data_IF_377394046092
#
_entry.id   IF_377394046092
#
_cell.length_a   1.000
_cell.length_b   1.000
_cell.length_c   1.000
_cell.angle_alpha   90.00
_cell.angle_beta   90.00
_cell.angle_gamma   90.00
#
_symmetry.space_group_name_H-M   'P 1'
#
loop_
_entity.id
_entity.type
_entity.pdbx_description
1 polymer ?
#
# COMPACT_ATOMS: atom_id res chain seq x y z
N UNK A 1 35.79 66.34 -41.82
CA UNK A 1 35.56 64.91 -42.68
C UNK A 1 36.51 63.96 -42.00
N UNK A 2 35.72 62.98 -41.72
CA UNK A 2 36.59 61.42 -41.39
C UNK A 2 36.56 61.03 -39.48
N UNK A 3 34.90 61.35 -39.00
CA UNK A 3 34.77 60.88 -37.85
C UNK A 3 33.57 59.65 -37.99
N UNK A 4 33.04 59.45 -39.40
CA UNK A 4 31.77 58.72 -39.46
C UNK A 4 32.19 57.20 -39.48
N UNK A 5 33.67 56.74 -39.90
CA UNK A 5 34.50 55.81 -39.96
C UNK A 5 34.56 54.69 -39.29
N UNK A 6 34.73 55.30 -37.83
CA UNK A 6 35.07 54.67 -36.35
C UNK A 6 33.91 54.21 -35.98
N UNK A 7 32.22 54.49 -36.18
CA UNK A 7 31.12 53.71 -35.40
C UNK A 7 31.15 52.54 -35.82
N UNK A 8 31.70 52.19 -37.70
CA UNK A 8 31.38 50.98 -38.36
C UNK A 8 32.58 49.48 -38.19
N UNK A 9 33.72 50.00 -37.68
CA UNK A 9 34.74 49.00 -37.22
C UNK A 9 34.50 48.42 -35.90
N UNK A 10 33.84 49.28 -34.97
CA UNK A 10 33.69 48.54 -33.49
C UNK A 10 32.33 47.65 -33.23
N UNK A 11 31.56 47.77 -34.03
CA UNK A 11 30.45 46.71 -34.22
C UNK A 11 30.53 45.38 -34.85
N UNK A 12 31.80 45.66 -36.26
CA UNK A 12 31.92 44.12 -36.48
C UNK A 12 32.67 43.49 -35.96
N UNK A 13 33.87 43.88 -35.19
CA UNK A 13 34.86 43.44 -34.45
C UNK A 13 33.61 42.71 -32.81
N UNK A 14 32.77 43.00 -32.45
CA UNK A 14 32.02 43.14 -31.71
C UNK A 14 31.72 41.46 -31.72
N UNK A 15 30.77 41.79 -33.12
CA UNK A 15 30.12 40.24 -33.53
C UNK A 15 30.76 39.21 -34.61
N UNK A 16 32.10 39.46 -34.68
CA UNK A 16 32.79 38.61 -35.11
C UNK A 16 34.02 37.84 -33.85
N UNK A 17 33.70 38.68 -32.74
CA UNK A 17 34.00 37.98 -31.54
C UNK A 17 33.57 36.74 -31.45
N UNK A 18 32.16 37.51 -31.06
CA UNK A 18 31.09 36.76 -30.90
C UNK A 18 31.12 35.46 -31.35
N UNK A 19 31.05 35.36 -32.80
CA UNK A 19 30.78 34.27 -33.97
C UNK A 19 31.72 33.46 -33.62
N UNK A 20 33.38 33.42 -32.95
CA UNK A 20 34.17 33.14 -32.87
C UNK A 20 34.22 32.26 -31.34
N UNK A 21 33.67 33.06 -30.50
CA UNK A 21 33.64 32.24 -28.84
C UNK A 21 32.32 31.23 -29.28
N UNK A 22 31.62 31.32 -30.48
CA UNK A 22 30.29 30.22 -30.81
C UNK A 22 30.67 28.96 -31.25
N UNK A 23 31.77 28.98 -32.17
CA UNK A 23 32.55 27.81 -32.97
C UNK A 23 33.54 26.91 -32.42
N UNK A 24 33.76 27.39 -31.26
CA UNK A 24 35.05 26.75 -30.41
C UNK A 24 34.09 25.50 -28.84
N UNK A 25 33.32 25.68 -28.97
CA UNK A 25 32.53 24.56 -28.57
C UNK A 25 31.37 23.61 -28.95
N UNK A 26 32.20 22.88 -30.46
CA UNK A 26 31.47 21.30 -30.97
C UNK A 26 32.25 20.94 -31.48
N UNK A 27 33.05 19.79 -29.98
CA UNK A 27 33.72 18.49 -30.83
C UNK A 27 34.00 17.73 -29.27
N UNK A 28 32.84 17.32 -28.85
CA UNK A 28 32.54 16.15 -28.51
C UNK A 28 32.11 14.87 -29.39
N UNK A 29 32.97 14.74 -29.92
CA UNK A 29 32.32 12.97 -30.88
C UNK A 29 31.15 12.51 -30.19
N UNK A 30 30.84 11.71 -31.07
CA UNK A 30 29.44 10.89 -30.56
C UNK A 30 30.67 9.64 -30.39
N UNK A 31 30.67 9.65 -29.25
CA UNK A 31 31.63 7.80 -29.00
C UNK A 31 29.97 7.08 -29.03
N UNK A 32 30.56 6.78 -29.95
CA UNK A 32 29.52 5.46 -30.44
C UNK A 32 30.12 4.02 -29.33
N UNK A 33 30.78 4.22 -28.62
CA UNK A 33 30.85 3.51 -27.15
C UNK A 33 31.21 4.39 -25.68
N UNK A 34 29.99 5.13 -25.55
CA UNK A 34 29.94 5.08 -24.06
C UNK A 34 28.33 4.46 -23.64
N UNK A 35 28.57 3.56 -22.93
CA UNK A 35 27.51 3.27 -21.94
C UNK A 35 27.14 4.21 -20.93
N UNK A 36 26.64 5.28 -21.26
CA UNK A 36 25.54 5.70 -20.50
C UNK A 36 24.66 4.77 -20.16
N UNK A 37 24.59 4.16 -18.93
CA UNK A 37 23.63 3.28 -18.02
C UNK A 37 23.29 4.45 -18.20
N UNK A 38 21.59 3.78 -18.31
CA UNK A 38 20.51 5.02 -18.14
C UNK A 38 20.77 4.83 -16.87
N UNK A 39 20.89 6.10 -16.12
CA UNK A 39 20.55 6.18 -14.62
C UNK A 39 19.84 5.41 -14.04
N UNK A 40 19.85 4.55 -13.09
CA UNK A 40 18.90 3.97 -13.02
C UNK A 40 17.91 4.96 -12.07
N UNK A 41 16.13 4.86 -12.49
CA UNK A 41 15.65 5.95 -11.94
C UNK A 41 15.56 4.77 -10.24
N UNK A 42 16.24 5.56 -9.08
CA UNK A 42 16.54 5.35 -8.19
C UNK A 42 15.67 6.44 -7.83
N UNK A 43 13.98 6.59 -8.09
CA UNK A 43 13.63 6.91 -7.18
C UNK A 43 12.55 5.97 -6.54
N UNK A 44 12.87 4.64 -5.81
CA UNK A 44 11.79 4.69 -4.77
C UNK A 44 11.36 5.39 -4.20
N UNK A 45 9.59 5.23 -4.76
CA UNK A 45 8.85 6.05 -3.82
C UNK A 45 8.80 5.93 -2.59
N UNK A 46 9.38 7.00 -1.66
CA UNK A 46 9.20 7.27 -0.29
C UNK A 46 7.70 7.18 -0.67
N UNK A 47 7.02 6.57 0.60
CA UNK A 47 6.24 6.49 0.65
C UNK A 47 5.62 7.78 1.92
N UNK A 48 6.12 9.29 1.32
CA UNK A 48 5.73 10.33 1.66
C UNK A 48 4.35 10.44 1.56
N UNK A 49 3.29 9.79 2.57
CA UNK A 49 2.42 10.19 2.95
C UNK A 49 0.94 10.42 1.91
N UNK A 50 0.85 9.21 1.32
CA UNK A 50 -0.86 9.61 -0.02
C UNK A 50 -1.63 9.82 1.15
N UNK A 51 -2.44 10.85 0.86
CA UNK A 51 -3.33 11.27 2.03
C UNK A 51 -4.81 10.42 1.82
N UNK A 52 -5.36 10.21 2.79
CA UNK A 52 -6.67 9.28 2.69
C UNK A 52 -7.86 10.18 2.06
N UNK A 53 -8.08 9.99 0.58
CA UNK A 53 -9.22 10.68 0.27
C UNK A 53 -10.68 10.01 0.57
N UNK A 54 -10.65 8.88 0.93
CA UNK A 54 -11.71 8.45 1.37
C UNK A 54 -11.55 7.23 2.74
N UNK A 55 -12.44 7.11 3.41
CA UNK A 55 -12.26 5.99 4.82
C UNK A 55 -13.89 6.00 5.25
N UNK A 56 -13.88 4.59 4.88
CA UNK A 56 -15.22 3.91 5.31
C UNK A 56 -14.90 3.14 7.22
N UNK A 57 -15.34 3.77 7.99
CA UNK A 57 -15.06 2.78 9.65
C UNK A 57 -16.64 1.61 10.00
N UNK A 58 -16.49 0.44 9.39
CA UNK A 58 -17.85 0.10 10.22
C UNK A 58 -17.02 -0.62 11.89
N UNK A 59 -17.93 -0.57 12.37
CA UNK A 59 -18.33 -0.89 13.77
C UNK A 59 -19.50 -1.53 14.41
N UNK A 60 -19.39 -2.50 15.16
CA UNK A 60 -20.58 -3.06 16.35
C UNK A 60 -20.86 -4.54 15.51
N UNK A 61 -22.08 -5.01 15.55
CA UNK A 61 -23.06 -6.16 15.76
C UNK A 61 -22.39 -7.41 16.61
N UNK A 62 -23.27 -8.25 16.61
CA UNK A 62 -22.95 -9.38 17.60
C UNK A 62 -21.31 -10.00 18.02
N UNK A 63 -20.91 -10.14 16.59
CA UNK A 63 -19.30 -10.58 16.95
C UNK A 63 -18.58 -9.47 16.93
N UNK A 64 -18.98 -8.13 17.37
CA UNK A 64 -18.05 -6.81 17.57
C UNK A 64 -16.41 -6.66 16.19
N UNK A 65 -17.40 -6.47 15.34
CA UNK A 65 -16.79 -5.80 14.05
C UNK A 65 -15.90 -4.46 14.02
N UNK A 66 -14.51 -4.29 13.79
CA UNK A 66 -13.95 -3.68 13.55
C UNK A 66 -13.21 -3.33 12.31
N UNK A 67 -13.99 -2.91 11.47
CA UNK A 67 -13.53 -2.75 9.95
C UNK A 67 -13.17 -1.49 9.62
N UNK A 68 -11.78 -1.03 9.03
CA UNK A 68 -11.25 -0.22 7.94
C UNK A 68 -10.86 -0.14 6.53
N UNK A 69 -11.71 0.71 6.05
CA UNK A 69 -11.73 0.61 4.61
C UNK A 69 -11.21 1.98 4.34
N UNK A 70 -9.92 2.22 3.59
CA UNK A 70 -9.44 3.43 3.04
C UNK A 70 -9.07 3.27 1.60
N UNK A 71 -9.47 4.24 1.08
CA UNK A 71 -9.15 4.83 -0.89
C UNK A 71 -7.63 6.06 -0.62
N UNK A 72 -6.61 5.83 -0.83
CA UNK A 72 -5.85 6.85 -0.88
C UNK A 72 -5.34 7.38 -2.33
N UNK A 73 -5.75 8.82 -2.15
CA UNK A 73 -5.07 9.52 -3.46
C UNK A 73 -4.37 8.98 -5.01
N UNK A 74 -3.49 8.08 -4.14
CA UNK A 74 -2.73 7.28 -5.26
C UNK A 74 -3.42 6.63 -5.41
N UNK A 75 -5.08 5.86 -5.64
CA UNK A 75 -5.74 4.84 -5.64
C UNK A 75 -5.46 3.76 -5.20
N UNK A 76 -4.77 3.62 -4.11
CA UNK A 76 -4.65 2.33 -3.01
C UNK A 76 -5.58 2.36 -2.81
N UNK A 77 -6.71 0.95 -2.56
CA UNK A 77 -7.51 0.32 -1.91
C UNK A 77 -7.43 -0.25 -0.82
N UNK A 78 -7.37 0.07 0.36
CA UNK A 78 -6.85 -0.87 1.89
C UNK A 78 -7.92 -0.99 2.52
N UNK A 79 -8.21 -2.44 3.00
CA UNK A 79 -9.04 -3.05 3.84
C UNK A 79 -8.27 -3.39 5.21
N UNK A 80 -8.35 -3.25 6.51
CA UNK A 80 -7.68 -3.55 7.77
C UNK A 80 -8.80 -4.43 8.51
N UNK A 81 -8.79 -5.83 9.01
CA UNK A 81 -9.56 -6.52 9.63
C UNK A 81 -8.76 -6.54 11.17
N UNK A 82 -9.14 -5.45 11.87
CA UNK A 82 -8.44 -5.01 13.47
C UNK A 82 -8.86 -5.91 14.37
N UNK A 83 -10.13 -6.60 13.95
CA UNK A 83 -10.78 -8.31 14.65
C UNK A 83 -11.00 -8.97 14.22
N UNK A 84 -11.66 -10.09 14.18
CA UNK A 84 -10.27 -10.69 15.44
C UNK A 84 -8.71 -11.09 14.84
N UNK A 85 -8.63 -11.08 13.58
CA UNK A 85 -7.04 -11.50 13.24
C UNK A 85 -6.18 -10.42 12.58
N UNK A 86 -6.64 -8.99 13.03
CA UNK A 86 -5.05 -8.17 12.15
C UNK A 86 -4.53 -8.13 10.84
N UNK A 87 -5.44 -8.58 9.79
CA UNK A 87 -5.18 -9.05 8.44
C UNK A 87 -5.22 -7.96 7.56
N UNK A 88 -4.34 -7.36 6.82
CA UNK A 88 -5.16 -6.20 5.71
C UNK A 88 -5.05 -7.08 4.09
N UNK A 89 -5.86 -6.30 3.74
CA UNK A 89 -6.03 -6.68 2.00
C UNK A 89 -5.61 -5.30 1.22
N UNK A 90 -4.88 -5.54 0.18
CA UNK A 90 -5.10 -4.15 -1.03
C UNK A 90 -5.47 -4.08 -1.98
N UNK A 91 -6.10 -3.30 -3.11
CA UNK A 91 -5.57 -3.44 -4.61
C UNK A 91 -5.35 -1.97 -4.94
N UNK A 92 -4.63 -1.83 -6.02
CA UNK A 92 -4.82 -0.62 -7.35
C UNK A 92 -6.17 -0.70 -7.80
N UNK A 93 -7.17 0.47 -7.29
CA UNK A 93 -8.18 0.54 -8.28
C UNK A 93 -7.70 1.30 -9.66
N UNK A 94 -8.41 0.92 -10.50
CA UNK A 94 -8.22 1.75 -11.77
C UNK A 94 -8.75 3.12 -11.99
N UNK A 95 -8.45 3.83 -13.05
CA UNK A 95 -8.92 5.29 -12.90
C UNK A 95 -10.34 5.54 -12.97
N UNK A 96 -10.82 4.43 -13.73
CA UNK A 96 -12.19 4.69 -13.90
C UNK A 96 -12.63 4.12 -12.67
N UNK A 97 -12.67 3.39 -11.78
CA UNK A 97 -13.49 3.00 -10.53
C UNK A 97 -12.89 3.68 -9.11
N UNK A 98 -11.35 4.75 -9.64
CA UNK A 98 -11.35 5.70 -8.82
C UNK A 98 -12.50 7.20 -8.55
N UNK A 99 -12.54 7.33 -10.54
CA UNK A 99 -13.64 8.40 -10.91
C UNK A 99 -14.86 8.01 -10.00
N UNK A 100 -14.99 6.78 -10.47
CA UNK A 100 -16.81 6.34 -10.23
C UNK A 100 -16.75 6.61 -8.51
N UNK A 101 -16.59 6.14 -8.01
CA UNK A 101 -16.03 6.53 -6.23
C UNK A 101 -16.16 7.75 -6.14
N UNK A 102 -15.02 9.41 -7.08
CA UNK A 102 -15.38 10.26 -6.69
C UNK A 102 -16.85 10.85 -6.67
N UNK A 103 -17.23 10.41 -7.89
CA UNK A 103 -18.52 10.86 -8.41
C UNK A 103 -19.55 10.59 -7.85
N UNK A 104 -19.77 9.26 -7.58
CA UNK A 104 -20.46 8.68 -6.12
C UNK A 104 -21.06 9.88 -5.44
N UNK A 105 -19.59 10.31 -4.58
CA UNK A 105 -20.06 11.12 -2.83
C UNK A 105 -20.74 12.40 -3.54
N UNK A 106 -20.21 13.23 -4.75
CA UNK A 106 -20.79 14.24 -5.40
C UNK A 106 -22.08 14.10 -5.87
N UNK A 107 -22.75 13.00 -6.65
CA UNK A 107 -23.97 12.91 -6.86
C UNK A 107 -24.68 12.85 -5.51
N UNK A 108 -24.44 12.25 -4.98
CA UNK A 108 -24.97 12.12 -3.75
C UNK A 108 -25.33 13.04 -2.67
N UNK A 109 -24.75 14.70 -2.98
CA UNK A 109 -24.41 15.41 -2.59
C UNK A 109 -23.58 15.11 -1.03
N UNK A 110 -22.62 14.77 -0.94
CA UNK A 110 -22.02 13.78 0.38
C UNK A 110 -21.94 15.18 1.63
N UNK A 111 -21.17 15.95 0.94
CA UNK A 111 -20.91 17.80 1.91
C UNK A 111 -22.28 18.32 2.67
N UNK A 112 -23.66 17.66 2.24
CA UNK A 112 -24.76 17.86 2.52
C UNK A 112 -25.54 17.67 3.51
N UNK A 113 -24.77 16.01 3.65
CA UNK A 113 -25.09 14.87 4.64
C UNK A 113 -25.19 15.52 6.15
N UNK A 114 -25.90 15.17 6.90
CA UNK A 114 -25.70 15.04 8.15
C UNK A 114 -25.79 13.81 9.36
N UNK A 115 -25.30 13.72 10.04
CA UNK A 115 -25.03 12.18 10.94
C UNK A 115 -26.43 11.97 10.95
N UNK A 116 -26.39 10.33 10.96
CA UNK A 116 -28.13 10.11 10.22
C UNK A 116 -27.92 8.37 11.51
N UNK A 117 -27.73 8.83 12.76
CA UNK A 117 -27.71 7.95 13.95
C UNK A 117 -29.41 7.21 14.78
N UNK A 118 -29.55 5.97 14.76
CA UNK A 118 -30.79 5.57 15.72
C UNK A 118 -30.50 6.44 17.00
N UNK A 119 -31.86 6.84 17.74
CA UNK A 119 -31.66 8.03 18.80
C UNK A 119 -31.34 7.14 20.02
N UNK A 120 -31.12 5.74 20.31
CA UNK A 120 -31.45 5.02 21.64
C UNK A 120 -30.65 3.32 21.29
N UNK A 121 -30.18 2.65 20.51
CA UNK A 121 -29.35 1.17 20.69
C UNK A 121 -28.27 1.27 19.97
N UNK A 122 -26.93 2.27 20.49
CA UNK A 122 -26.19 2.15 19.71
C UNK A 122 -25.45 0.83 19.79
N UNK A 123 -25.12 0.28 20.91
CA UNK A 123 -24.73 -1.33 20.84
C UNK A 123 -24.85 -2.80 20.15
N UNK A 124 -26.01 -2.72 19.32
CA UNK A 124 -26.32 -3.27 18.62
C UNK A 124 -26.08 -3.65 17.30
N UNK A 125 -25.94 -1.90 16.70
CA UNK A 125 -26.16 -2.10 15.25
C UNK A 125 -24.83 -1.82 14.88
N UNK A 126 -24.78 -1.96 13.64
CA UNK A 126 -23.68 -1.95 12.61
C UNK A 126 -23.90 -0.23 12.61
N UNK A 127 -22.25 0.30 12.75
CA UNK A 127 -22.30 1.77 12.76
C UNK A 127 -21.53 1.71 11.41
N UNK A 128 -21.64 3.00 10.50
CA UNK A 128 -20.74 3.39 9.59
C UNK A 128 -20.23 4.74 9.53
N UNK A 129 -18.88 4.96 9.93
CA UNK A 129 -18.66 5.94 9.82
C UNK A 129 -17.73 6.21 8.19
N UNK A 130 -18.53 7.38 7.56
CA UNK A 130 -17.88 7.25 6.08
C UNK A 130 -16.99 9.13 6.36
N UNK A 131 -15.47 9.06 5.88
CA UNK A 131 -15.53 10.27 5.76
C UNK A 131 -14.97 10.07 3.97
N UNK A 132 -15.16 11.96 3.69
CA UNK A 132 -14.78 12.03 2.02
C UNK A 132 -13.71 13.09 2.11
N UNK A 133 -12.50 13.18 1.54
CA UNK A 133 -12.04 14.87 1.29
C UNK A 133 -11.81 14.68 -0.31
N UNK A 134 -12.51 15.94 -0.24
CA UNK A 134 -12.21 16.42 -1.98
C UNK A 134 -11.93 17.93 -2.08
N UNK A 135 -10.84 18.13 -2.72
CA UNK A 135 -9.92 19.17 -2.57
C UNK A 135 -9.80 20.03 -1.24
N UNK A 136 -10.27 21.20 -0.24
CA UNK A 136 -9.96 21.78 0.63
C UNK A 136 -11.14 21.26 1.57
N UNK A 137 -12.00 20.38 1.39
CA UNK A 137 -13.15 20.09 2.01
C UNK A 137 -13.08 18.67 2.44
N UNK A 138 -13.38 18.65 4.06
CA UNK A 138 -13.13 17.48 4.64
C UNK A 138 -14.73 17.10 5.36
N UNK A 139 -15.53 15.80 5.27
CA UNK A 139 -16.60 15.86 5.96
C UNK A 139 -16.72 14.32 5.86
N UNK A 140 -17.26 14.36 7.43
CA UNK A 140 -17.92 13.02 7.53
C UNK A 140 -19.10 12.58 8.34
N UNK A 141 -19.51 11.50 8.03
CA UNK A 141 -20.92 11.14 8.24
C UNK A 141 -20.79 10.12 9.15
N UNK A 142 -21.81 10.03 10.40
CA UNK A 142 -22.15 8.36 11.25
C UNK A 142 -23.39 8.25 10.90
N UNK A 143 -23.58 6.83 10.77
CA UNK A 143 -25.03 6.51 9.86
C UNK A 143 -24.71 5.28 10.58
N UNK A 144 -26.34 4.57 10.96
CA UNK A 144 -27.31 3.29 10.99
C UNK A 144 -27.38 2.99 9.88
N UNK A 145 -27.11 1.86 9.74
CA UNK A 145 -27.83 1.35 7.93
C UNK A 145 -29.17 1.56 7.40
N UNK A 146 -29.93 1.13 8.72
CA UNK A 146 -31.08 1.21 8.72
C UNK A 146 -31.94 2.10 8.41
N UNK A 147 -31.36 3.56 9.08
CA UNK A 147 -32.13 4.86 9.94
C UNK A 147 -31.57 6.22 8.36
N UNK A 148 -30.54 5.43 8.05
CA UNK A 148 -29.59 6.22 7.14
C UNK A 148 -31.08 6.35 5.78
N UNK A 149 -30.61 7.92 5.26
CA UNK A 149 -31.06 8.25 4.26
C UNK A 149 -30.65 7.36 2.79
N UNK A 150 -31.40 7.63 2.08
CA UNK A 150 -31.02 6.79 0.30
C UNK A 150 -29.73 6.95 -0.05
N UNK A 151 -29.10 8.28 -0.27
CA UNK A 151 -28.27 8.90 -0.48
C UNK A 151 -26.97 8.07 0.13
N UNK A 152 -26.91 8.39 1.81
CA UNK A 152 -26.05 7.69 2.55
C UNK A 152 -25.93 6.25 2.31
N UNK A 153 -26.43 5.13 1.96
CA UNK A 153 -26.73 3.66 1.63
C UNK A 153 -26.11 3.98 0.57
N UNK A 154 -26.51 4.55 -0.33
CA UNK A 154 -26.06 3.96 -1.65
C UNK A 154 -24.25 4.51 -1.74
N UNK A 155 -24.20 5.37 -1.21
CA UNK A 155 -22.31 5.47 -0.49
C UNK A 155 -21.55 4.11 0.01
N UNK A 156 -22.36 3.92 1.17
CA UNK A 156 -22.00 2.87 1.63
C UNK A 156 -22.34 1.47 0.95
N UNK A 157 -23.09 1.27 0.57
CA UNK A 157 -23.19 0.15 -0.35
C UNK A 157 -22.18 -0.07 -1.26
N UNK A 158 -21.70 1.31 -2.05
CA UNK A 158 -20.99 1.39 -3.19
C UNK A 158 -19.30 0.53 -2.34
N UNK A 159 -19.24 1.27 -0.78
CA UNK A 159 -17.86 1.05 -0.30
C UNK A 159 -17.71 -0.20 -0.05
N UNK A 160 -18.90 -0.70 0.97
CA UNK A 160 -19.21 -2.13 0.95
C UNK A 160 -19.28 -3.50 -0.22
N UNK A 161 -19.49 -2.98 -1.73
CA UNK A 161 -19.03 -3.64 -2.50
C UNK A 161 -17.35 -4.34 -3.05
N UNK A 162 -17.12 -3.05 -2.72
CA UNK A 162 -16.06 -3.15 -2.92
C UNK A 162 -14.88 -3.73 -1.70
N UNK A 163 -15.53 -3.40 -0.21
CA UNK A 163 -15.15 -3.94 0.65
C UNK A 163 -15.14 -6.04 0.77
N UNK A 164 -16.05 -6.38 0.40
CA UNK A 164 -16.55 -7.59 -0.10
C UNK A 164 -16.09 -8.17 -0.79
N UNK A 165 -16.13 -7.60 -2.13
CA UNK A 165 -15.28 -8.35 -3.12
C UNK A 165 -13.76 -8.93 -2.91
N UNK A 166 -13.31 -7.78 -2.30
CA UNK A 166 -11.69 -7.88 -2.69
C UNK A 166 -11.72 -9.11 -1.76
N UNK A 167 -12.66 -9.01 -0.31
CA UNK A 167 -12.24 -10.00 0.71
C UNK A 167 -12.66 -11.25 0.49
N UNK A 168 -13.70 -11.42 -0.41
CA UNK A 168 -14.88 -13.04 -0.95
C UNK A 168 -13.04 -13.43 -2.11
N UNK A 169 -12.24 -12.16 -2.47
CA UNK A 169 -11.59 -12.96 -3.59
C UNK A 169 -10.12 -13.23 -3.13
N UNK A 170 -9.20 -13.60 -2.58
CA UNK A 170 -8.40 -13.16 -1.72
C UNK A 170 -7.89 -13.90 -0.57
N UNK A 171 -7.70 -14.93 0.07
CA UNK A 171 -6.67 -15.20 1.16
C UNK A 171 -5.35 -15.14 1.27
N UNK A 172 -4.54 -14.82 2.17
CA UNK A 172 -3.33 -14.68 2.69
C UNK A 172 -3.40 -15.53 3.69
N UNK A 173 -2.45 -16.71 4.23
CA UNK A 173 -1.96 -17.73 5.07
C UNK A 173 -0.81 -17.42 5.63
N UNK A 174 -0.43 -16.39 6.44
CA UNK A 174 1.14 -17.68 7.08
C UNK A 174 1.22 -19.12 7.54
N UNK A 175 1.64 -19.77 7.34
CA UNK A 175 2.17 -21.60 8.07
C UNK A 175 2.99 -20.87 8.70
N UNK A 176 3.22 -21.73 9.45
CA UNK A 176 4.70 -21.75 10.20
C UNK A 176 4.65 -23.27 11.00
N UNK A 177 5.79 -23.95 11.46
CA UNK A 177 5.81 -25.17 12.12
C UNK A 177 5.76 -25.23 13.16
N UNK A 178 5.85 -24.20 13.68
CA UNK A 178 6.01 -23.55 15.13
C UNK A 178 5.00 -23.20 15.96
N UNK A 179 4.43 -22.89 17.48
CA UNK A 179 3.68 -21.57 18.07
C UNK A 179 4.82 -21.42 18.94
N UNK A 180 5.77 -22.02 19.30
CA UNK A 180 6.97 -22.06 20.74
C UNK A 180 8.18 -21.81 20.49
N UNK A 181 9.26 -21.18 20.81
CA UNK A 181 10.41 -21.94 20.32
C UNK A 181 11.35 -21.62 21.74
N UNK A 182 11.79 -23.09 22.02
CA UNK A 182 12.67 -23.49 23.25
C UNK A 182 14.27 -24.26 22.90
N UNK A 183 14.07 -24.79 21.99
CA UNK A 183 15.45 -25.58 21.54
C UNK A 183 15.45 -25.59 19.83
N UNK A 184 15.11 -25.28 19.27
CA UNK A 184 15.29 -24.77 17.79
C UNK A 184 15.58 -23.19 17.47
N UNK A 185 16.42 -23.14 16.93
CA UNK A 185 17.36 -21.54 16.48
C UNK A 185 16.36 -21.08 15.69
N UNK A 186 15.61 -21.68 14.57
CA UNK A 186 14.61 -21.09 13.77
C UNK A 186 13.15 -22.13 13.68
N UNK A 187 12.79 -20.64 12.71
CA UNK A 187 11.12 -20.70 12.83
C UNK A 187 11.18 -21.32 11.02
N UNK A 188 10.14 -21.52 10.82
CA UNK A 188 10.00 -22.45 8.96
C UNK A 188 8.61 -21.38 8.79
N UNK A 189 8.55 -20.80 7.65
CA UNK A 189 7.44 -19.69 7.42
C UNK A 189 7.25 -20.15 5.80
N UNK A 190 6.07 -20.53 5.70
CA UNK A 190 5.74 -20.27 3.88
C UNK A 190 4.21 -19.62 4.25
N UNK A 191 4.36 -18.99 2.97
CA UNK A 191 2.64 -18.19 2.88
C UNK A 191 1.98 -18.54 1.56
N UNK A 192 0.88 -19.02 1.69
CA UNK A 192 -0.40 -19.54 1.15
C UNK A 192 -0.98 -18.72 0.98
N UNK A 193 -1.20 -18.19 -0.58
CA UNK A 193 -2.07 -17.64 -1.18
C UNK A 193 -3.20 -18.00 -2.26
N UNK A 194 -4.46 -17.87 -1.86
CA UNK A 194 -5.48 -18.54 -2.29
C UNK A 194 -6.65 -17.76 -2.83
N UNK A 195 -6.87 -18.07 -4.43
CA UNK A 195 -7.71 -17.63 -5.10
C UNK A 195 -9.16 -17.73 -4.72
N UNK A 196 -10.39 -16.91 -4.12
CA UNK A 196 -11.43 -17.62 -3.90
C UNK A 196 -12.59 -17.16 -4.79
N UNK A 197 -12.11 -16.90 -5.85
CA UNK A 197 -12.89 -16.14 -6.44
C UNK A 197 -13.49 -17.18 -7.64
N UNK A 198 -14.48 -17.03 -8.73
CA UNK A 198 -15.07 -17.90 -9.46
C UNK A 198 -14.03 -17.71 -10.82
N UNK A 199 -12.90 -16.64 -10.85
CA UNK A 199 -12.48 -16.18 -11.91
C UNK A 199 -10.63 -16.23 -11.57
N UNK A 200 -9.78 -15.96 -12.65
CA UNK A 200 -8.95 -15.97 -12.54
C UNK A 200 -8.46 -14.75 -11.92
N UNK A 201 -7.29 -14.80 -10.97
CA UNK A 201 -6.77 -13.87 -10.36
C UNK A 201 -5.37 -13.56 -10.64
N UNK A 202 -4.68 -12.23 -10.80
CA UNK A 202 -3.76 -12.01 -11.18
C UNK A 202 -3.04 -11.17 -9.78
N UNK A 203 -2.16 -11.40 -9.54
CA UNK A 203 -1.12 -10.67 -9.16
C UNK A 203 0.12 -9.91 -9.69
N UNK A 204 0.22 -8.73 -9.26
CA UNK A 204 0.80 -8.03 -9.89
C UNK A 204 2.31 -7.39 -8.69
N UNK A 205 3.41 -7.60 -9.40
CA UNK A 205 4.24 -7.39 -8.02
C UNK A 205 5.77 -6.81 -8.16
N UNK A 206 6.71 -5.75 -8.19
CA UNK A 206 7.06 -4.31 -9.13
C UNK A 206 8.68 -4.98 -7.94
N UNK A 207 8.43 -5.49 -7.21
CA UNK A 207 9.87 -6.05 -5.86
C UNK A 207 10.70 -6.99 -6.12
N UNK A 208 10.47 -7.56 -7.36
CA UNK A 208 11.12 -9.14 -8.12
C UNK A 208 10.76 -9.94 -7.37
N UNK A 209 9.60 -10.22 -5.88
CA UNK A 209 9.48 -10.51 -5.50
C UNK A 209 7.88 -10.37 -4.74
N UNK A 210 6.99 -11.65 -4.93
CA UNK A 210 5.46 -11.47 -4.23
C UNK A 210 5.50 -10.98 -3.06
N UNK A 211 5.92 -11.94 -1.77
CA UNK A 211 6.07 -11.75 -0.33
C UNK A 211 7.34 -11.27 0.25
N UNK A 212 6.94 -11.06 1.79
CA UNK A 212 7.67 -10.12 2.42
C UNK A 212 7.29 -11.33 3.82
N UNK A 213 8.53 -11.42 4.84
CA UNK A 213 7.73 -12.17 6.38
C UNK A 213 8.70 -10.79 7.35
N UNK A 214 7.66 -10.27 8.13
CA UNK A 214 8.15 -9.51 8.71
C UNK A 214 7.64 -10.08 10.82
N UNK A 215 8.84 -9.53 11.27
CA UNK A 215 8.39 -10.13 12.58
C UNK A 215 8.61 -8.82 13.73
N UNK A 216 7.31 -8.94 14.55
CA UNK A 216 7.10 -7.32 15.90
C UNK A 216 7.74 -7.68 16.81
N UNK A 217 8.20 -7.60 17.77
CA UNK A 217 8.00 -7.57 19.26
C UNK A 217 6.94 -6.69 19.60
N UNK A 218 6.13 -8.21 20.63
CA UNK A 218 4.94 -7.85 20.87
C UNK A 218 4.88 -8.04 22.53
N UNK A 219 4.37 -7.15 23.50
CA UNK A 219 3.63 -7.59 24.74
C UNK A 219 2.74 -8.79 24.98
N UNK A 220 2.90 -9.42 25.95
CA UNK A 220 1.72 -10.75 26.13
C UNK A 220 0.41 -10.39 26.40
N UNK A 221 -0.19 -9.42 26.45
CA UNK A 221 -1.30 -8.57 25.75
C UNK A 221 -1.91 -7.89 25.24
N UNK A 222 -1.00 -7.62 24.41
CA UNK A 222 -1.28 -6.64 22.63
C UNK A 222 -0.77 -7.38 21.31
N UNK A 223 -1.78 -9.00 21.26
CA UNK A 223 -1.42 -9.70 19.85
C UNK A 223 -1.89 -8.65 18.81
N UNK A 224 -3.14 -7.72 19.14
CA UNK A 224 -3.79 -6.95 18.03
C UNK A 224 -3.18 -5.45 17.53
N UNK A 225 -2.27 -4.99 17.95
CA UNK A 225 -1.61 -4.02 17.60
C UNK A 225 -0.24 -4.47 17.06
N UNK A 226 0.44 -3.58 15.92
CA UNK A 226 1.37 -3.90 15.48
C UNK A 226 2.03 -2.40 14.89
N UNK A 227 2.83 -2.19 15.93
CA UNK A 227 3.83 -0.68 15.73
C UNK A 227 5.00 -0.86 14.95
N UNK A 228 4.74 -0.20 14.02
CA UNK A 228 6.24 -0.21 12.73
C UNK A 228 7.71 0.00 13.70
N UNK A 229 7.64 1.03 14.72
CA UNK A 229 8.59 0.63 15.55
C UNK A 229 9.22 -0.16 16.27
N UNK A 230 8.59 -1.38 16.24
CA UNK A 230 8.74 -2.55 17.35
C UNK A 230 9.10 -3.93 16.47
N UNK A 231 9.54 -3.53 14.94
CA UNK A 231 10.02 -4.07 13.81
C UNK A 231 11.78 -4.67 14.55
N UNK A 232 11.18 -6.30 14.31
CA UNK A 232 12.74 -6.85 14.86
C UNK A 232 13.25 -7.45 13.84
N UNK A 233 12.62 -7.70 12.73
CA UNK A 233 13.28 -8.39 11.31
C UNK A 233 12.36 -8.44 10.12
N UNK A 234 13.10 -8.55 8.73
CA UNK A 234 12.57 -8.01 7.89
C UNK A 234 12.99 -9.16 6.72
N UNK A 235 12.11 -10.34 5.92
CA UNK A 235 12.84 -11.19 5.21
C UNK A 235 13.60 -10.28 3.94
N UNK A 236 13.27 -9.05 3.55
CA UNK A 236 13.51 -8.82 2.64
C UNK A 236 14.69 -7.51 2.76
N UNK A 237 15.17 -7.10 3.77
CA UNK A 237 16.31 -6.48 4.56
C UNK A 237 17.85 -7.57 3.84
N UNK A 238 17.54 -8.49 4.04
CA UNK A 238 18.43 -9.75 3.86
C UNK A 238 19.13 -9.51 2.09
N UNK A 239 18.39 -9.31 1.37
CA UNK A 239 18.36 -9.35 0.14
C UNK A 239 17.98 -8.18 -1.57
N UNK A 240 19.06 -7.94 -1.92
CA UNK A 240 19.07 -6.73 -2.72
C UNK A 240 17.56 -7.49 -4.09
N UNK A 241 17.19 -6.99 -4.31
CA UNK A 241 16.45 -7.58 -5.28
C UNK A 241 16.27 -7.16 -6.67
N UNK A 242 15.85 -6.78 -7.52
CA UNK A 242 16.01 -6.40 -8.67
C UNK A 242 14.63 -5.76 -9.08
N UNK A 243 14.21 -4.61 -9.18
CA UNK A 243 12.43 -4.15 -9.47
C UNK A 243 12.64 -4.47 -10.81
N UNK A 244 11.69 -5.42 -11.05
CA UNK A 244 11.40 -5.98 -12.10
C UNK A 244 9.43 -6.24 -12.49
N UNK A 245 8.53 -5.63 -12.97
CA UNK A 245 7.85 -5.97 -12.83
C UNK A 245 7.36 -7.56 -13.24
N UNK A 246 6.74 -8.73 -12.59
CA UNK A 246 5.91 -9.64 -12.55
C UNK A 246 4.92 -9.96 -12.32
N UNK A 247 4.30 -10.68 -12.51
CA UNK A 247 2.64 -11.38 -12.92
C UNK A 247 2.59 -12.86 -12.56
N UNK A 248 1.69 -13.23 -11.67
CA UNK A 248 1.44 -14.09 -11.27
C UNK A 248 0.00 -14.82 -11.76
N UNK A 249 -0.81 -15.32 -12.10
CA UNK A 249 -2.02 -16.14 -12.25
C UNK A 249 -2.04 -16.96 -11.51
N UNK A 250 -3.34 -16.91 -10.85
CA UNK A 250 -3.74 -18.48 -9.76
C UNK A 250 -5.63 -18.04 -10.11
N UNK A 251 -5.69 -19.84 -10.91
CA UNK A 251 -6.89 -20.04 -11.07
C UNK A 251 -7.98 -20.22 -9.94
N UNK A 252 -9.05 -20.13 -11.15
CA UNK A 252 -10.10 -19.94 -9.51
C UNK A 252 -10.14 -21.39 -8.81
N UNK A 253 -10.54 -20.49 -7.69
CA UNK A 253 -10.41 -21.78 -6.07
C UNK A 253 -9.05 -22.56 -6.17
N UNK A 254 -8.35 -21.94 -6.69
CA UNK A 254 -6.53 -22.47 -6.80
C UNK A 254 -5.98 -22.12 -5.38
N UNK A 255 -4.99 -22.35 -5.16
CA UNK A 255 -3.84 -21.76 -4.17
C UNK A 255 -2.43 -21.93 -5.04
N UNK A 256 -1.35 -20.79 -4.21
CA UNK A 256 -0.09 -21.37 -4.56
C UNK A 256 0.12 -20.90 -3.63
N UNK A 257 1.68 -21.91 -3.08
CA UNK A 257 2.78 -21.60 -2.08
C UNK A 257 3.71 -21.17 -2.66
N UNK A 258 3.86 -19.91 -1.65
CA UNK A 258 5.50 -19.67 -2.34
C UNK A 258 6.26 -19.97 -1.53
N UNK A 259 7.81 -19.71 -1.59
CA UNK A 259 9.28 -20.11 -1.11
C UNK A 259 9.16 -20.04 0.44
N UNK A 260 9.80 -21.15 0.64
CA UNK A 260 9.70 -21.60 1.77
C UNK A 260 10.86 -21.14 2.36
N UNK A 261 10.61 -20.21 3.79
CA UNK A 261 12.26 -19.50 4.28
C UNK A 261 12.56 -19.98 5.88
N UNK A 262 13.34 -19.88 6.09
CA UNK A 262 13.75 -19.78 7.73
C UNK A 262 14.62 -18.72 8.34
N UNK A 263 13.20 -18.46 9.58
CA UNK A 263 13.73 -17.07 10.15
C UNK A 263 14.79 -17.49 11.14
N UNK A 264 16.13 -17.17 11.65
CA UNK A 264 16.67 -18.31 12.41
C UNK A 264 16.85 -17.19 13.67
N UNK A 265 15.67 -16.73 14.38
CA UNK A 265 15.09 -15.98 15.52
C UNK A 265 16.13 -14.87 16.06
N UNK A 266 16.77 -14.12 15.20
CA UNK A 266 17.52 -12.99 15.14
C UNK A 266 16.98 -11.86 14.55
N UNK A 267 17.17 -10.68 15.00
CA UNK A 267 17.09 -9.18 14.40
C UNK A 267 17.84 -9.26 13.22
N UNK A 268 17.62 -8.36 12.47
CA UNK A 268 18.27 -7.69 11.43
C UNK A 268 19.67 -7.62 11.51
N UNK A 269 19.99 -6.49 13.05
CA UNK A 269 21.34 -6.47 13.79
C UNK A 269 21.67 -7.84 14.20
N UNK A 270 21.28 -9.28 14.01
CA UNK A 270 22.01 -10.61 14.25
C UNK A 270 21.51 -10.63 15.63
N UNK A 271 21.06 -9.54 16.71
CA UNK A 271 20.13 -10.20 18.19
C UNK A 271 19.73 -11.35 18.08
N UNK A 272 20.02 -12.48 19.50
CA UNK A 272 18.73 -13.31 19.32
C UNK A 272 17.39 -12.47 20.22
N UNK A 273 16.15 -13.32 19.39
CA UNK A 273 15.06 -12.52 20.30
C UNK A 273 14.65 -13.22 21.08
N UNK A 274 13.80 -12.69 22.27
CA UNK A 274 13.22 -13.45 23.57
C UNK A 274 11.89 -12.22 23.38
N UNK A 275 10.58 -13.85 24.34
CA UNK A 275 9.75 -13.44 24.85
C UNK A 275 8.70 -13.61 23.56
N UNK A 276 7.44 -12.59 23.24
CA UNK A 276 6.65 -12.92 22.50
C UNK A 276 6.68 -12.15 21.32
N UNK A 277 6.89 -12.89 20.20
CA UNK A 277 6.77 -11.69 18.87
C UNK A 277 5.27 -12.30 18.02
N UNK A 278 5.15 -11.19 17.24
CA UNK A 278 4.03 -11.39 15.97
C UNK A 278 4.93 -11.86 14.74
N UNK A 279 4.25 -12.71 13.92
CA UNK A 279 4.93 -12.61 12.80
C UNK A 279 4.04 -12.53 11.68
N UNK A 280 4.50 -12.36 10.30
CA UNK A 280 3.28 -11.93 9.73
C UNK A 280 3.97 -11.80 8.20
N UNK A 281 3.33 -12.75 7.07
CA UNK A 281 3.67 -12.72 6.03
C UNK A 281 2.78 -11.32 5.16
N UNK A 282 3.88 -10.96 4.51
CA UNK A 282 3.17 -9.82 3.66
C UNK A 282 3.08 -10.36 1.99
N UNK A 283 1.86 -10.85 1.26
CA UNK A 283 1.85 -10.26 0.14
C UNK A 283 1.84 -8.59 -0.72
N UNK A 284 3.02 -8.48 -1.17
CA UNK A 284 3.75 -7.39 -1.55
C UNK A 284 3.03 -6.85 -3.48
N UNK A 285 2.07 -8.00 -3.55
CA UNK A 285 1.37 -7.67 -5.09
C UNK A 285 0.43 -6.95 -5.17
N UNK A 286 -0.47 -6.60 -5.91
CA UNK A 286 -1.80 -6.17 -6.44
C UNK A 286 -2.54 -7.23 -7.18
N UNK A 287 -3.93 -7.62 -6.62
CA UNK A 287 -4.25 -7.44 -5.41
C UNK A 287 -3.36 -8.13 -3.93
N UNK A 288 -3.14 -7.55 -3.04
CA UNK A 288 -2.26 -8.06 -1.96
C UNK A 288 -2.50 -7.82 -0.55
N UNK A 289 -1.97 -8.01 0.32
CA UNK A 289 -2.30 -7.21 2.08
C UNK A 289 -1.15 -8.56 3.05
N UNK A 290 -1.95 -8.26 4.01
CA UNK A 290 -0.78 -9.11 5.35
C UNK A 290 -1.78 -10.25 5.69
N UNK A 291 -1.30 -11.73 6.18
CA UNK A 291 -1.95 -12.46 6.77
C UNK A 291 -2.23 -12.18 8.08
N UNK A 292 -2.95 -13.23 8.67
CA UNK A 292 -3.45 -12.94 10.27
C UNK A 292 -2.22 -12.97 11.35
N UNK A 293 -1.99 -12.42 12.13
CA UNK A 293 -1.03 -12.02 12.73
C UNK A 293 -0.47 -13.33 13.60
N UNK A 294 0.25 -14.04 13.59
CA UNK A 294 0.39 -15.31 14.30
C UNK A 294 1.73 -15.08 15.60
N UNK A 295 1.48 -15.16 16.87
CA UNK A 295 1.71 -15.08 18.01
C UNK A 295 2.78 -16.16 18.09
N UNK A 296 4.30 -16.11 18.64
CA UNK A 296 5.36 -16.96 18.59
C UNK A 296 5.99 -16.70 19.93
N UNK A 297 5.88 -17.61 21.17
CA UNK A 297 6.62 -17.68 22.52
C UNK A 297 8.19 -17.78 21.87
N UNK A 298 9.14 -16.86 22.22
CA UNK A 298 10.79 -16.91 22.26
C UNK A 298 11.24 -17.54 23.98
N UNK A 299 11.46 -18.81 24.48
CA UNK A 299 11.83 -18.99 25.86
C UNK A 299 13.81 -18.97 25.18
#
# INVERSE_FOLDING_TARGET
>A
MDTWKNKYYSWISVILVSLLVLSIQSCERPGVFNHTEPEPVTSIPEVNSDEVIIHLKIKGGPEGFDHDLFVLNNRVLMIYDNYPDNGSLNKVLTQIEMNDLRSLFSENNFFSLQNELAASDAGKNILYEVTFKQDDLVHTIIADYNTASVRARIIIDALLLHFTNLRSSLKIELITDKTEITTARFLRLVMKVENQSDSELELVYTQGRAVDYVVYQINDNQFNTLEPDNELWRWSLNFSVNPVEKRLKIAAHQFTEFEEITWNVQTDEKTMVKGWVAVVGELVSTPGGRSPTIPIKIN
#
